data_IF_518906768994
#
_entry.id   IF_518906768994
#
_cell.length_a   1.000
_cell.length_b   1.000
_cell.length_c   1.000
_cell.angle_alpha   90.00
_cell.angle_beta   90.00
_cell.angle_gamma   90.00
#
_symmetry.space_group_name_H-M   'P 1'
#
loop_
_entity.id
_entity.type
_entity.pdbx_description
1 polymer ?
#
# COMPACT_ATOMS: atom_id res chain seq x y z
N UNK A 1 -59.86 58.79 23.89
CA UNK A 1 -59.98 57.05 24.33
C UNK A 1 -58.90 55.96 23.26
N UNK A 2 -58.57 55.27 23.52
CA UNK A 2 -57.93 54.69 22.52
C UNK A 2 -58.58 53.70 22.11
N UNK A 3 -57.87 53.31 20.84
CA UNK A 3 -57.23 52.29 20.47
C UNK A 3 -55.76 52.10 19.18
N UNK A 4 -54.92 51.31 20.14
CA UNK A 4 -54.14 50.58 19.43
C UNK A 4 -53.62 50.35 18.13
N UNK A 5 -52.62 50.66 17.67
CA UNK A 5 -51.79 49.88 16.26
C UNK A 5 -52.03 48.92 16.31
N UNK A 6 -52.37 47.72 14.82
CA UNK A 6 -51.88 46.31 15.01
C UNK A 6 -50.90 46.61 13.65
N UNK A 7 -49.94 45.60 14.14
CA UNK A 7 -49.45 45.07 12.70
C UNK A 7 -48.06 45.89 11.95
N UNK A 8 -46.88 45.68 12.58
CA UNK A 8 -45.78 45.91 12.19
C UNK A 8 -45.03 45.09 13.21
N UNK A 9 -45.10 43.28 13.07
CA UNK A 9 -43.79 42.42 13.38
C UNK A 9 -43.97 41.34 13.06
N UNK A 10 -44.53 41.11 11.87
CA UNK A 10 -44.35 39.00 11.06
C UNK A 10 -43.25 39.25 9.95
N UNK A 11 -41.85 39.29 10.54
CA UNK A 11 -40.99 38.71 9.46
C UNK A 11 -39.80 38.71 10.13
N UNK A 12 -39.07 38.02 11.22
CA UNK A 12 -37.71 38.20 11.40
C UNK A 12 -37.67 37.20 12.51
N UNK A 13 -38.03 36.06 12.57
CA UNK A 13 -37.70 34.89 13.68
C UNK A 13 -37.72 33.76 13.13
N UNK A 14 -37.14 33.16 11.76
CA UNK A 14 -36.89 31.97 11.34
C UNK A 14 -35.41 31.80 10.52
N UNK A 15 -34.80 31.84 11.90
CA UNK A 15 -33.63 31.84 11.46
C UNK A 15 -32.47 31.61 12.63
N UNK A 16 -32.54 30.35 13.49
CA UNK A 16 -31.53 29.99 14.77
C UNK A 16 -31.76 28.61 14.92
N UNK A 17 -32.34 27.56 14.35
CA UNK A 17 -31.89 26.27 14.91
C UNK A 17 -31.39 25.54 14.09
N UNK A 18 -29.82 26.15 13.91
CA UNK A 18 -28.96 25.38 13.51
C UNK A 18 -28.24 24.65 15.43
N UNK A 19 -28.59 23.74 15.24
CA UNK A 19 -28.75 22.95 16.77
C UNK A 19 -27.46 21.95 16.42
N UNK A 20 -25.85 22.73 16.29
CA UNK A 20 -25.10 22.13 15.90
C UNK A 20 -24.64 21.10 17.01
N UNK A 21 -25.51 20.33 16.82
CA UNK A 21 -24.95 18.52 17.51
C UNK A 21 -23.49 18.48 17.19
N UNK A 22 -22.83 18.54 18.65
CA UNK A 22 -21.53 18.36 18.68
C UNK A 22 -20.89 17.26 18.31
N UNK A 23 -20.14 17.13 17.44
CA UNK A 23 -19.76 15.51 16.89
C UNK A 23 -19.26 14.52 18.43
N UNK A 24 -20.45 13.37 18.30
CA UNK A 24 -20.31 12.67 19.36
C UNK A 24 -18.85 12.07 19.35
N UNK A 25 -17.50 12.62 20.19
CA UNK A 25 -16.33 11.79 20.35
C UNK A 25 -16.27 10.64 20.87
N UNK A 26 -16.03 9.93 19.08
CA UNK A 26 -16.17 8.85 19.16
C UNK A 26 -14.57 8.03 19.97
N UNK A 27 -14.95 7.67 21.49
CA UNK A 27 -13.74 6.96 21.59
C UNK A 27 -13.29 5.38 21.22
N UNK A 28 -11.87 6.07 20.02
CA UNK A 28 -11.24 4.80 19.54
C UNK A 28 -10.90 3.47 20.05
N UNK A 29 -10.98 2.43 19.60
CA UNK A 29 -10.48 1.12 20.46
C UNK A 29 -9.02 1.39 21.13
N UNK A 30 -9.38 0.51 22.23
CA UNK A 30 -8.32 0.44 22.82
C UNK A 30 -7.56 1.56 23.55
N UNK A 31 -8.98 2.33 23.97
CA UNK A 31 -8.94 3.25 24.77
C UNK A 31 -9.60 3.62 25.67
N UNK A 32 -10.11 4.21 26.56
CA UNK A 32 -11.33 4.69 27.57
C UNK A 32 -11.13 6.13 27.43
N UNK A 33 -12.77 6.94 27.98
CA UNK A 33 -12.78 8.21 27.72
C UNK A 33 -12.08 9.08 29.31
N UNK A 34 -11.43 10.13 29.80
CA UNK A 34 -11.12 10.30 30.26
C UNK A 34 -12.73 11.35 31.64
N UNK A 35 -13.26 10.93 32.89
CA UNK A 35 -13.79 11.26 33.72
C UNK A 35 -12.98 12.76 33.93
N UNK A 36 -14.48 14.00 33.52
CA UNK A 36 -13.43 15.20 33.63
C UNK A 36 -12.82 16.03 32.47
N UNK A 37 -13.33 15.54 31.62
CA UNK A 37 -12.51 16.23 30.42
C UNK A 37 -13.00 16.20 28.95
N UNK A 38 -12.62 16.88 27.89
CA UNK A 38 -13.37 16.24 26.40
C UNK A 38 -11.83 15.51 25.91
N UNK A 39 -11.80 14.40 26.49
CA UNK A 39 -10.47 13.28 25.41
C UNK A 39 -10.69 11.87 26.07
N UNK A 40 -10.00 11.25 25.71
CA UNK A 40 -9.77 9.83 25.44
C UNK A 40 -8.19 9.13 26.11
N UNK A 41 -7.99 7.91 27.11
CA UNK A 41 -6.87 7.76 27.06
C UNK A 41 -6.26 5.94 26.81
N UNK A 42 -5.43 6.06 25.95
CA UNK A 42 -5.21 4.36 25.60
C UNK A 42 -5.22 3.66 26.88
N UNK A 43 -5.66 2.34 26.94
CA UNK A 43 -5.48 1.64 27.54
C UNK A 43 -4.07 0.75 27.95
N UNK A 44 -3.89 0.38 29.12
CA UNK A 44 -2.97 -0.29 29.62
C UNK A 44 -2.06 -1.03 28.22
N UNK A 45 -0.75 -0.94 28.37
CA UNK A 45 -0.16 -1.95 26.76
C UNK A 45 -0.44 -1.32 25.66
N UNK A 46 -1.08 0.13 25.32
CA UNK A 46 -1.20 1.15 24.36
C UNK A 46 -0.64 2.57 24.33
N UNK A 47 -0.17 2.90 23.26
CA UNK A 47 0.14 4.41 23.45
C UNK A 47 -0.54 4.60 22.05
N UNK A 48 -0.78 6.39 22.21
CA UNK A 48 -1.34 7.13 21.44
C UNK A 48 -0.28 7.22 19.84
N UNK A 49 -0.86 7.00 18.86
CA UNK A 49 0.03 7.35 17.30
C UNK A 49 -0.93 7.62 16.51
N UNK A 50 -1.15 8.78 15.88
CA UNK A 50 -1.83 8.99 14.79
C UNK A 50 -3.53 8.82 14.64
N UNK A 51 -3.76 9.46 16.74
CA UNK A 51 -5.19 9.45 16.21
C UNK A 51 -5.92 8.34 16.92
N UNK A 52 -4.73 7.38 17.26
CA UNK A 52 -5.37 5.77 17.73
C UNK A 52 -4.84 5.24 18.47
N UNK A 53 -4.47 4.23 19.43
CA UNK A 53 -4.52 3.40 20.34
C UNK A 53 -3.56 2.27 19.57
N UNK A 54 -2.28 2.50 19.47
CA UNK A 54 -1.37 1.51 18.75
C UNK A 54 -0.63 0.32 20.43
N UNK A 55 -0.90 -0.70 19.79
CA UNK A 55 -0.40 -1.94 20.87
C UNK A 55 0.87 -1.37 20.67
N UNK A 56 1.81 -1.07 22.35
CA UNK A 56 3.15 -0.99 22.68
C UNK A 56 4.19 -2.18 21.82
N UNK A 57 4.89 -1.69 21.04
CA UNK A 57 5.88 -3.24 20.80
C UNK A 57 5.05 -3.99 19.33
N UNK A 58 3.52 -3.78 18.64
CA UNK A 58 3.30 -3.81 17.34
C UNK A 58 3.55 -3.22 16.25
N UNK A 59 5.33 -2.85 16.74
CA UNK A 59 5.64 -2.34 15.31
C UNK A 59 5.84 -3.50 14.20
N UNK A 60 4.97 -3.19 12.91
CA UNK A 60 5.10 -4.41 12.10
C UNK A 60 6.57 -4.94 11.35
N UNK A 61 7.27 -5.91 11.33
CA UNK A 61 8.28 -5.93 10.94
C UNK A 61 8.36 -6.23 9.50
N UNK A 62 9.32 -5.37 8.74
CA UNK A 62 9.61 -6.34 7.60
C UNK A 62 10.11 -7.69 6.94
N UNK A 63 9.30 -7.65 5.84
CA UNK A 63 9.55 -9.04 5.31
C UNK A 63 10.81 -9.91 5.52
N UNK A 64 10.40 -10.60 6.00
CA UNK A 64 11.86 -11.67 6.26
C UNK A 64 12.69 -11.32 7.64
N UNK A 65 11.81 -10.34 8.38
CA UNK A 65 13.03 -10.39 10.16
C UNK A 65 11.94 -10.86 11.01
N UNK A 66 12.64 -11.06 11.94
CA UNK A 66 12.30 -11.49 13.52
C UNK A 66 12.67 -10.85 14.63
N UNK A 67 12.28 -10.68 15.58
CA UNK A 67 12.08 -10.05 16.54
C UNK A 67 10.75 -8.98 17.15
N UNK A 68 10.73 -7.78 18.05
CA UNK A 68 9.78 -7.22 18.32
C UNK A 68 9.99 -5.39 18.45
N UNK A 69 9.03 -4.47 17.89
CA UNK A 69 8.97 -3.25 18.38
C UNK A 69 10.46 -2.71 17.43
N UNK A 70 11.35 -2.08 18.01
CA UNK A 70 12.50 -1.52 17.26
C UNK A 70 13.98 -3.06 17.65
N UNK A 71 13.81 -3.53 17.95
CA UNK A 71 14.28 -4.99 17.75
C UNK A 71 14.15 -5.90 17.22
N UNK A 72 14.60 -5.85 15.98
CA UNK A 72 14.42 -7.14 15.40
C UNK A 72 15.56 -7.29 13.98
N UNK A 73 16.03 -8.16 13.73
CA UNK A 73 16.88 -9.31 12.96
C UNK A 73 16.69 -9.63 11.66
N UNK A 74 17.48 -9.36 10.77
CA UNK A 74 16.85 -10.53 9.38
C UNK A 74 17.04 -11.59 9.57
N UNK A 75 15.97 -12.66 9.43
CA UNK A 75 16.02 -14.32 9.09
C UNK A 75 17.61 -14.60 8.39
N UNK A 76 17.65 -15.86 8.55
CA UNK A 76 18.76 -16.47 8.18
C UNK A 76 18.93 -16.54 6.57
N UNK A 77 19.99 -16.27 5.77
CA UNK A 77 20.00 -15.81 4.23
C UNK A 77 19.98 -14.19 3.92
N UNK A 78 19.21 -13.47 5.41
CA UNK A 78 19.09 -12.11 4.58
C UNK A 78 19.79 -10.92 5.31
N UNK A 79 19.68 -10.11 4.86
CA UNK A 79 20.83 -8.95 5.43
C UNK A 79 19.92 -7.65 5.51
N UNK A 80 20.05 -6.89 6.29
CA UNK A 80 19.61 -5.47 6.87
C UNK A 80 20.06 -4.41 5.67
N UNK A 81 19.10 -4.13 5.07
CA UNK A 81 19.64 -2.74 3.86
C UNK A 81 18.39 -1.63 4.26
N UNK A 82 18.58 -0.75 4.73
CA UNK A 82 18.10 0.46 5.63
C UNK A 82 17.07 -0.10 6.70
N UNK A 83 15.30 0.11 6.29
CA UNK A 83 14.51 -0.49 6.86
C UNK A 83 13.79 -2.01 6.42
N UNK A 84 14.71 -2.65 5.61
CA UNK A 84 14.22 -3.80 5.25
C UNK A 84 15.51 -5.33 5.04
N UNK A 85 14.97 -6.26 5.42
CA UNK A 85 15.59 -7.55 4.90
C UNK A 85 15.86 -8.08 3.39
N UNK A 86 17.43 -7.72 3.02
CA UNK A 86 17.73 -7.95 1.44
C UNK A 86 17.87 -9.32 1.54
N UNK A 87 17.36 -10.48 0.51
CA UNK A 87 18.07 -11.74 0.49
C UNK A 87 19.64 -11.99 0.04
N UNK A 88 20.72 -12.20 0.92
CA UNK A 88 21.86 -12.29 0.38
C UNK A 88 22.36 -13.34 -0.43
N UNK A 89 23.77 -13.50 -1.06
CA UNK A 89 23.88 -14.89 -2.08
C UNK A 89 23.52 -15.00 -3.15
N UNK A 90 21.95 -13.75 -3.55
CA UNK A 90 21.78 -13.75 -4.94
C UNK A 90 22.96 -14.13 -5.77
N UNK A 91 22.67 -14.58 -6.68
CA UNK A 91 23.86 -14.30 -8.06
C UNK A 91 24.10 -13.14 -9.14
N UNK A 92 24.67 -12.70 -9.56
CA UNK A 92 24.22 -11.86 -10.66
C UNK A 92 23.39 -11.84 -11.19
N UNK A 93 22.96 -10.47 -11.51
CA UNK A 93 21.27 -10.79 -12.79
C UNK A 93 20.54 -11.85 -12.18
N UNK A 94 20.43 -11.82 -10.72
CA UNK A 94 18.97 -12.32 -10.18
C UNK A 94 18.51 -11.32 -9.23
N UNK A 95 17.12 -11.88 -8.60
CA UNK A 95 16.25 -11.19 -7.88
C UNK A 95 15.44 -12.44 -7.02
N UNK A 96 15.16 -12.17 -5.69
CA UNK A 96 14.59 -13.29 -4.76
C UNK A 96 13.07 -12.93 -5.45
N UNK A 97 12.36 -14.01 -4.76
CA UNK A 97 11.18 -14.56 -5.68
C UNK A 97 10.99 -15.51 -4.63
N UNK A 98 9.87 -14.86 -3.67
CA UNK A 98 9.46 -15.80 -2.53
C UNK A 98 10.44 -16.55 -1.31
N UNK A 99 10.26 -17.99 -1.47
CA UNK A 99 12.15 -18.29 -0.64
C UNK A 99 13.36 -18.76 -1.76
N UNK A 100 12.41 -18.62 -3.29
CA UNK A 100 13.50 -18.60 -3.80
C UNK A 100 13.93 -17.49 -4.16
N UNK A 101 15.05 -17.86 -5.89
CA UNK A 101 15.57 -16.46 -6.52
C UNK A 101 15.20 -16.58 -8.16
N UNK A 102 15.19 -16.06 -8.46
CA UNK A 102 14.72 -16.05 -10.27
C UNK A 102 15.95 -14.70 -10.77
N UNK A 103 16.03 -15.37 -12.02
CA UNK A 103 16.86 -14.53 -13.19
C UNK A 103 16.05 -13.33 -13.54
N UNK A 104 16.59 -11.94 -13.95
CA UNK A 104 16.04 -11.20 -14.59
C UNK A 104 15.81 -11.63 -15.38
N UNK A 105 14.80 -10.49 -16.46
CA UNK A 105 14.69 -10.35 -17.53
C UNK A 105 15.71 -10.79 -18.84
N UNK A 106 15.68 -11.20 -19.79
CA UNK A 106 16.70 -11.07 -20.47
C UNK A 106 18.24 -12.24 -19.83
N UNK A 107 18.06 -13.15 -18.52
CA UNK A 107 18.79 -14.29 -18.18
C UNK A 107 17.62 -15.13 -17.94
N UNK A 108 18.28 -16.42 -18.13
CA UNK A 108 17.81 -18.23 -17.50
C UNK A 108 18.73 -18.30 -16.58
N UNK A 109 18.30 -19.37 -15.88
CA UNK A 109 18.88 -20.04 -14.73
C UNK A 109 20.05 -21.46 -15.11
N UNK A 110 21.17 -21.52 -14.99
CA UNK A 110 22.52 -22.52 -15.41
C UNK A 110 22.78 -22.35 -14.00
N UNK A 111 22.47 -23.57 -13.10
CA UNK A 111 23.14 -24.10 -12.03
C UNK A 111 22.46 -22.69 -11.08
N UNK A 112 23.72 -22.87 -10.44
CA UNK A 112 23.49 -21.14 -9.67
C UNK A 112 23.95 -20.04 -9.70
N UNK A 113 23.64 -19.54 -11.41
CA UNK A 113 23.52 -18.17 -11.84
C UNK A 113 22.80 -18.36 -12.86
N UNK A 114 23.23 -16.80 -13.32
CA UNK A 114 21.94 -16.74 -14.52
C UNK A 114 23.06 -16.09 -15.85
N UNK A 115 22.96 -16.84 -16.43
CA UNK A 115 23.51 -16.63 -17.54
C UNK A 115 22.49 -15.84 -18.81
N UNK A 116 23.06 -15.01 -19.23
CA UNK A 116 22.42 -14.26 -20.02
C UNK A 116 21.70 -15.04 -21.38
N UNK A 117 20.28 -14.55 -21.59
CA UNK A 117 19.56 -15.46 -22.98
C UNK A 117 20.34 -14.76 -24.10
N UNK A 118 21.09 -16.25 -25.14
CA UNK A 118 21.19 -16.07 -26.11
C UNK A 118 19.98 -15.94 -27.39
N UNK A 119 19.13 -14.48 -26.58
CA UNK A 119 18.50 -14.21 -27.87
C UNK A 119 19.37 -13.52 -29.04
N UNK A 120 19.29 -14.28 -30.28
CA UNK A 120 19.10 -13.70 -31.13
C UNK A 120 18.38 -12.32 -31.44
N UNK A 121 19.18 -11.27 -31.49
CA UNK A 121 18.22 -9.88 -32.07
C UNK A 121 16.94 -10.11 -33.04
N UNK A 122 16.35 -9.95 -33.09
CA UNK A 122 14.86 -9.99 -33.56
C UNK A 122 15.18 -11.70 -34.17
N UNK A 123 14.31 -12.54 -33.38
CA UNK A 123 13.30 -13.94 -34.88
C UNK A 123 13.28 -12.91 -35.89
N UNK A 124 13.83 -12.68 -37.17
CA UNK A 124 13.08 -12.25 -38.30
C UNK A 124 13.26 -13.99 -38.46
N UNK A 125 11.69 -13.98 -38.43
CA UNK A 125 11.21 -15.07 -38.96
C UNK A 125 11.95 -15.20 -40.42
N UNK A 126 12.65 -16.41 -41.26
CA UNK A 126 13.02 -16.66 -42.08
C UNK A 126 12.12 -16.38 -43.49
N UNK A 127 12.35 -15.17 -44.09
CA UNK A 127 11.85 -14.56 -45.71
C UNK A 127 12.10 -16.09 -46.35
N UNK A 128 10.80 -16.80 -45.72
CA UNK A 128 10.65 -17.82 -46.83
C UNK A 128 10.37 -16.90 -47.94
N UNK A 129 11.25 -16.96 -49.06
CA UNK A 129 11.61 -16.55 -50.64
C UNK A 129 11.10 -17.86 -51.17
N UNK A 130 9.74 -17.86 -51.15
CA UNK A 130 9.01 -19.51 -51.79
C UNK A 130 9.18 -18.54 -53.31
N UNK A 131 9.99 -19.73 -54.06
CA UNK A 131 10.18 -19.60 -55.63
C UNK A 131 8.71 -19.16 -56.13
N UNK A 132 8.50 -17.93 -56.90
CA UNK A 132 7.78 -17.77 -57.64
C UNK A 132 7.57 -18.96 -58.98
N UNK A 133 7.25 -20.18 -58.86
CA UNK A 133 6.92 -21.14 -59.85
C UNK A 133 5.63 -20.73 -60.52
N UNK A 134 5.72 -19.97 -61.25
CA UNK A 134 4.53 -20.25 -62.27
C UNK A 134 2.83 -20.33 -62.22
N UNK A 135 2.23 -19.40 -62.10
CA UNK A 135 0.61 -19.93 -63.19
C UNK A 135 -0.13 -19.02 -62.55
N UNK A 136 -0.80 -17.85 -62.95
CA UNK A 136 -2.04 -17.67 -63.72
C UNK A 136 -3.58 -17.58 -62.78
N UNK A 137 -4.03 -16.63 -62.53
CA UNK A 137 -5.49 -16.33 -62.59
C UNK A 137 -5.40 -15.36 -64.08
N UNK A 138 -6.44 -15.76 -64.60
CA UNK A 138 -7.45 -14.86 -65.60
C UNK A 138 -8.56 -14.11 -65.14
N UNK A 139 -8.71 -12.78 -64.90
CA UNK A 139 -9.91 -12.18 -65.03
C UNK A 139 -10.94 -12.65 -65.49
N UNK A 140 -12.37 -12.65 -65.18
CA UNK A 140 -13.19 -11.24 -65.63
C UNK A 140 -13.50 -9.85 -64.91
#
# INVERSE_FOLDING_TARGET
>A
MCPTTRGALALLLAVLSLSSALPAFAVPPNSHAVSGGAGWRCNTGYRQRLGRCQKIGATPLPANAAGKGAHWYCQSGYQRVGNQCRKTGLPANSYSSGKDWSCRVGYHRVGERCEKLDTPATVTAPAVEEPCDGGYILDP
#
